data_IF_772557065793
#
_entry.id   IF_772557065793
#
_cell.length_a   1.000
_cell.length_b   1.000
_cell.length_c   1.000
_cell.angle_alpha   90.00
_cell.angle_beta   90.00
_cell.angle_gamma   90.00
#
_symmetry.space_group_name_H-M   'P 1'
#
loop_
_entity.id
_entity.type
_entity.pdbx_description
1 polymer ?
#
# COMPACT_ATOMS: atom_id res chain seq x y z
N UNK A 1 -35.16 10.12 43.07
CA UNK A 1 -34.85 8.66 43.80
C UNK A 1 -33.96 8.27 42.47
N UNK A 2 -32.92 7.71 42.28
CA UNK A 2 -31.87 7.31 42.98
C UNK A 2 -30.55 7.46 42.46
N UNK A 3 -29.41 7.98 42.94
CA UNK A 3 -28.04 8.00 42.32
C UNK A 3 -27.22 6.92 42.40
N UNK A 4 -26.92 6.73 41.29
CA UNK A 4 -25.48 5.61 42.00
C UNK A 4 -24.32 6.12 41.38
N UNK A 5 -23.38 7.09 42.08
CA UNK A 5 -21.78 7.18 41.76
C UNK A 5 -21.25 5.47 41.70
N UNK A 6 -20.93 5.88 40.84
CA UNK A 6 -19.05 4.89 40.94
C UNK A 6 -18.10 4.91 39.29
N UNK A 7 -17.56 6.26 40.28
CA UNK A 7 -15.76 5.82 39.80
C UNK A 7 -14.92 5.21 40.25
N UNK A 8 -14.27 5.37 39.48
CA UNK A 8 -12.57 4.51 39.22
C UNK A 8 -12.02 4.02 37.89
N UNK A 9 -10.99 3.37 37.42
CA UNK A 9 -9.96 3.82 37.70
C UNK A 9 -9.04 4.31 36.16
N UNK A 10 -7.89 5.66 36.50
CA UNK A 10 -6.71 5.43 35.47
C UNK A 10 -6.03 4.12 35.79
N UNK A 11 -5.67 4.03 34.60
CA UNK A 11 -4.07 3.10 34.20
C UNK A 11 -3.93 3.39 32.44
N UNK A 12 -3.20 4.79 32.72
CA UNK A 12 -2.07 5.17 32.09
C UNK A 12 -1.06 4.52 31.82
N UNK A 13 -0.58 3.31 30.93
CA UNK A 13 1.22 2.76 30.97
C UNK A 13 1.69 3.53 30.05
N UNK A 14 2.35 4.28 30.67
CA UNK A 14 3.99 4.76 29.52
C UNK A 14 4.22 3.50 29.37
N UNK A 15 4.06 2.86 28.54
CA UNK A 15 4.93 1.72 27.13
C UNK A 15 6.07 2.65 26.43
N UNK A 16 7.11 3.01 27.29
CA UNK A 16 8.66 3.37 27.14
C UNK A 16 9.49 2.32 27.32
N UNK A 17 9.29 1.41 26.21
CA UNK A 17 10.56 0.44 25.84
C UNK A 17 10.65 0.17 24.60
N UNK A 18 12.47 0.79 23.78
CA UNK A 18 13.18 0.22 24.44
C UNK A 18 13.81 -1.22 23.73
N UNK A 19 14.78 -0.69 22.46
CA UNK A 19 15.97 -2.09 22.57
C UNK A 19 15.70 -2.53 20.86
N UNK A 20 16.25 -1.56 20.25
CA UNK A 20 17.43 -2.33 19.17
C UNK A 20 17.47 -3.26 18.16
N UNK A 21 17.51 -3.01 16.96
CA UNK A 21 17.56 -3.34 16.04
C UNK A 21 17.20 -2.75 14.49
N UNK A 22 19.33 -2.11 14.30
CA UNK A 22 19.14 -0.84 13.37
C UNK A 22 19.07 -1.50 12.03
N UNK A 23 18.01 -0.42 11.59
CA UNK A 23 18.40 -0.15 10.05
C UNK A 23 18.46 1.20 10.41
N UNK A 24 19.37 1.57 9.85
CA UNK A 24 19.79 3.42 10.21
C UNK A 24 19.25 4.07 8.71
N UNK A 25 18.17 3.82 8.50
CA UNK A 25 17.19 5.23 8.04
C UNK A 25 17.34 6.68 8.82
N UNK A 26 18.21 7.32 8.84
CA UNK A 26 18.70 8.44 9.90
C UNK A 26 17.30 9.49 8.70
N UNK A 27 16.01 9.81 9.27
CA UNK A 27 15.03 11.39 8.83
C UNK A 27 15.68 11.70 9.29
N UNK A 28 16.49 12.79 8.10
CA UNK A 28 16.70 14.49 8.43
C UNK A 28 15.65 15.25 8.93
N UNK A 29 15.58 15.48 10.47
CA UNK A 29 14.53 16.43 11.12
C UNK A 29 14.98 17.38 10.96
N UNK A 30 15.23 18.77 9.88
CA UNK A 30 15.75 19.68 9.74
C UNK A 30 14.27 20.40 8.87
N UNK A 31 13.65 21.33 8.56
CA UNK A 31 12.83 22.37 7.77
C UNK A 31 14.05 22.88 7.02
N UNK A 32 13.43 22.51 5.25
CA UNK A 32 14.10 22.99 4.34
C UNK A 32 14.50 24.41 4.26
N UNK A 33 15.96 24.89 4.76
CA UNK A 33 15.91 26.69 4.75
C UNK A 33 15.72 27.17 3.24
N UNK A 34 15.76 26.21 2.18
CA UNK A 34 15.13 26.55 0.91
C UNK A 34 15.12 25.59 0.24
N UNK A 35 13.84 26.20 -1.38
CA UNK A 35 13.87 24.58 -1.96
C UNK A 35 14.83 24.31 -2.94
N UNK A 36 15.96 24.91 -3.03
CA UNK A 36 17.38 24.43 -3.52
C UNK A 36 17.65 23.74 -3.15
N UNK A 37 18.14 22.41 -3.58
CA UNK A 37 18.62 21.05 -3.18
C UNK A 37 20.11 21.27 -2.75
N UNK A 38 20.97 22.28 -3.50
CA UNK A 38 22.07 22.57 -3.31
C UNK A 38 22.18 22.91 -1.46
N UNK A 39 21.10 24.50 -1.44
CA UNK A 39 21.26 24.79 -0.09
C UNK A 39 20.47 23.62 1.48
N UNK A 40 20.45 22.08 0.97
CA UNK A 40 20.13 21.17 1.92
C UNK A 40 20.76 19.94 1.87
N UNK A 41 21.96 20.13 2.61
CA UNK A 41 22.64 18.99 2.15
C UNK A 41 22.83 17.64 2.91
N UNK A 42 22.80 16.83 1.91
CA UNK A 42 22.28 15.39 3.12
C UNK A 42 23.72 14.45 3.63
N UNK A 43 23.50 13.63 4.49
CA UNK A 43 24.23 13.15 4.63
C UNK A 43 24.91 12.51 4.14
N UNK A 44 26.51 11.83 3.71
CA UNK A 44 27.16 11.19 2.96
C UNK A 44 26.40 9.30 2.45
N UNK A 45 25.55 9.19 3.34
CA UNK A 45 24.96 7.80 3.44
C UNK A 45 23.42 8.20 3.23
N UNK A 46 23.01 9.29 3.13
CA UNK A 46 21.68 9.00 2.88
C UNK A 46 21.02 9.05 1.33
N UNK A 47 19.86 7.70 1.66
CA UNK A 47 19.51 7.30 0.59
C UNK A 47 17.70 8.31 0.24
N UNK A 48 17.71 8.51 -1.22
CA UNK A 48 16.60 9.41 -1.38
C UNK A 48 15.94 7.98 -2.31
N UNK A 49 14.79 7.41 -1.82
CA UNK A 49 14.42 6.80 -2.13
C UNK A 49 12.53 6.95 -2.00
N UNK A 50 11.92 7.35 -3.17
CA UNK A 50 10.65 7.91 -3.11
C UNK A 50 9.77 6.69 -3.30
N UNK A 51 10.30 5.59 -4.34
CA UNK A 51 9.42 4.42 -5.37
C UNK A 51 10.23 3.18 -4.61
N UNK A 52 9.53 2.21 -4.48
CA UNK A 52 10.43 0.84 -4.43
C UNK A 52 9.62 0.16 -5.67
N UNK A 53 10.14 -1.32 -6.29
CA UNK A 53 9.70 -1.84 -7.36
C UNK A 53 9.57 -3.10 -7.11
N UNK A 54 7.97 -3.98 -7.34
CA UNK A 54 7.26 -4.74 -6.78
C UNK A 54 6.77 -5.67 -7.70
N UNK A 55 6.50 -6.75 -7.34
CA UNK A 55 6.21 -7.80 -8.38
C UNK A 55 4.68 -8.25 -8.68
N UNK A 56 3.94 -7.27 -8.69
CA UNK A 56 2.65 -7.57 -8.70
C UNK A 56 1.73 -8.98 -9.70
N UNK A 57 1.35 -9.67 -8.55
CA UNK A 57 0.86 -11.35 -9.11
C UNK A 57 -0.75 -11.90 -9.16
N UNK A 58 -1.16 -12.14 -9.96
CA UNK A 58 -2.69 -12.45 -9.78
C UNK A 58 -2.99 -13.96 -10.46
N UNK A 59 -3.43 -15.20 -10.50
CA UNK A 59 -3.96 -16.29 -10.93
C UNK A 59 -5.18 -15.89 -10.42
N UNK A 60 -6.14 -15.70 -12.14
CA UNK A 60 -7.44 -15.48 -12.40
C UNK A 60 -8.19 -16.48 -12.40
N UNK A 61 -7.50 -17.51 -13.04
CA UNK A 61 -8.42 -19.01 -12.92
C UNK A 61 -9.02 -18.98 -11.20
N UNK A 62 -8.30 -19.18 -9.99
CA UNK A 62 -8.69 -19.10 -8.34
C UNK A 62 -9.80 -18.60 -8.73
N UNK A 63 -10.15 -17.34 -9.03
CA UNK A 63 -11.38 -16.74 -9.37
C UNK A 63 -12.52 -16.64 -9.57
N UNK A 64 -12.97 -17.73 -10.58
CA UNK A 64 -14.31 -18.60 -11.10
C UNK A 64 -14.71 -17.69 -11.41
N UNK A 65 -14.25 -16.76 -12.42
CA UNK A 65 -14.90 -16.03 -13.39
C UNK A 65 -15.79 -16.55 -14.48
N UNK A 66 -16.87 -15.87 -14.64
CA UNK A 66 -17.84 -17.06 -15.81
C UNK A 66 -17.43 -16.28 -16.66
N UNK A 67 -17.31 -14.95 -17.06
CA UNK A 67 -17.04 -14.21 -18.90
C UNK A 67 -15.55 -15.00 -19.10
N UNK A 68 -15.35 -14.87 -20.42
CA UNK A 68 -14.22 -15.17 -21.19
C UNK A 68 -13.31 -14.40 -21.25
N UNK A 69 -13.72 -13.34 -21.68
CA UNK A 69 -12.37 -11.79 -21.08
C UNK A 69 -12.58 -11.19 -20.02
N UNK A 70 -11.28 -11.39 -19.75
CA UNK A 70 -11.23 -10.74 -18.57
C UNK A 70 -10.52 -9.36 -18.51
N UNK A 71 -10.94 -8.33 -17.65
CA UNK A 71 -10.20 -7.01 -17.36
C UNK A 71 -9.72 -6.72 -16.11
N UNK A 72 -8.74 -6.31 -16.00
CA UNK A 72 -7.84 -5.80 -14.78
C UNK A 72 -7.72 -4.43 -14.62
N UNK A 73 -7.53 -3.98 -13.34
CA UNK A 73 -7.17 -2.83 -12.88
C UNK A 73 -6.81 -2.55 -11.62
N UNK A 74 -5.49 -2.18 -11.57
CA UNK A 74 -4.34 -2.14 -10.43
C UNK A 74 -4.24 -0.89 -10.35
N UNK A 75 -4.37 -0.47 -8.85
CA UNK A 75 -4.53 0.76 -8.32
C UNK A 75 -4.44 0.83 -6.71
N UNK A 76 -3.39 2.06 -6.37
CA UNK A 76 -2.86 2.53 -5.30
C UNK A 76 -4.41 2.86 -4.33
N UNK A 77 -4.01 2.82 -2.85
CA UNK A 77 -5.26 3.94 -2.31
C UNK A 77 -5.60 5.00 -2.48
N UNK A 78 -4.63 6.16 -2.66
CA UNK A 78 -4.74 7.22 -3.54
C UNK A 78 -5.60 7.19 -4.63
N UNK A 79 -6.01 5.97 -5.22
CA UNK A 79 -6.85 5.72 -6.51
C UNK A 79 -6.28 6.10 -7.86
N UNK A 80 -4.75 5.98 -7.91
CA UNK A 80 -3.59 6.03 -8.96
C UNK A 80 -3.83 4.68 -9.74
N UNK A 81 -4.40 4.88 -10.59
CA UNK A 81 -3.91 3.47 -11.95
C UNK A 81 -2.85 3.10 -12.57
N UNK A 82 -2.43 1.97 -12.08
CA UNK A 82 -0.80 1.75 -12.42
C UNK A 82 -1.25 0.96 -13.07
N UNK A 83 -2.04 0.26 -13.46
CA UNK A 83 -2.32 -1.10 -15.07
C UNK A 83 -3.74 -0.97 -15.02
N UNK A 84 -4.03 -1.15 -16.73
CA UNK A 84 -5.79 -1.54 -16.63
C UNK A 84 -5.93 -1.87 -18.54
N UNK A 85 -6.24 -3.12 -17.94
CA UNK A 85 -6.29 -3.57 -19.62
C UNK A 85 -6.99 -5.12 -19.15
N UNK A 86 -7.27 -5.67 -21.14
CA UNK A 86 -7.46 -7.25 -20.82
C UNK A 86 -5.82 -7.78 -20.45
N UNK A 87 -6.40 -9.17 -19.66
CA UNK A 87 -5.62 -10.07 -18.86
C UNK A 87 -6.20 -11.64 -19.31
N UNK A 88 -5.09 -12.64 -19.79
CA UNK A 88 -5.74 -13.91 -20.18
C UNK A 88 -6.52 -14.49 -18.72
N UNK A 89 -7.44 -15.53 -18.90
CA UNK A 89 -8.09 -16.02 -17.69
C UNK A 89 -7.73 -17.25 -17.27
N UNK A 90 -6.89 -17.84 -17.99
CA UNK A 90 -6.13 -19.49 -17.88
C UNK A 90 -4.31 -19.35 -17.92
N UNK A 91 -3.84 -18.08 -17.83
CA UNK A 91 -2.33 -17.55 -16.94
C UNK A 91 -2.35 -16.88 -15.84
N UNK A 92 -0.84 -17.07 -15.03
CA UNK A 92 -0.83 -16.09 -14.34
C UNK A 92 -0.16 -14.90 -14.68
N UNK A 93 -0.88 -14.16 -14.12
CA UNK A 93 -0.78 -12.35 -15.19
C UNK A 93 0.63 -11.56 -14.40
N UNK A 94 1.62 -11.14 -14.38
CA UNK A 94 2.50 -10.68 -13.47
C UNK A 94 3.13 -9.41 -13.62
N UNK A 95 2.89 -8.34 -13.26
CA UNK A 95 3.26 -6.98 -13.65
C UNK A 95 4.41 -6.69 -12.46
N UNK A 96 5.24 -5.95 -13.06
CA UNK A 96 6.25 -5.18 -12.36
C UNK A 96 6.11 -3.51 -12.15
N UNK A 97 5.54 -2.95 -10.90
CA UNK A 97 5.04 -1.94 -10.77
C UNK A 97 6.04 -1.27 -10.09
N UNK A 98 6.38 0.43 -10.12
CA UNK A 98 6.68 0.96 -9.63
C UNK A 98 5.89 1.95 -8.29
N UNK A 99 5.99 1.83 -6.74
CA UNK A 99 5.04 2.21 -6.01
C UNK A 99 5.78 2.82 -5.17
N UNK A 100 5.25 4.12 -4.40
CA UNK A 100 5.85 5.12 -3.51
C UNK A 100 5.79 4.57 -2.25
N UNK A 101 7.09 4.72 -1.46
CA UNK A 101 7.27 3.87 0.19
C UNK A 101 6.48 3.78 1.05
N UNK A 102 5.60 5.15 0.72
CA UNK A 102 4.51 5.48 2.17
C UNK A 102 3.41 4.57 1.85
N UNK A 103 3.46 3.80 0.41
CA UNK A 103 2.16 2.85 0.09
C UNK A 103 2.43 1.51 0.84
N UNK A 104 0.69 0.95 1.00
CA UNK A 104 1.40 -0.25 1.86
C UNK A 104 0.86 -1.75 1.05
N UNK A 105 0.15 -0.70 0.29
CA UNK A 105 -1.42 -2.08 -0.56
C UNK A 105 -1.47 -1.39 -2.01
N UNK A 106 -1.56 -2.80 -2.92
CA UNK A 106 -2.02 -2.56 -3.99
C UNK A 106 -3.47 -3.04 -4.02
N UNK A 107 -4.17 -2.58 -4.65
CA UNK A 107 -5.50 -2.93 -4.97
C UNK A 107 -5.96 -3.34 -6.49
N UNK A 108 -7.00 -4.47 -6.54
CA UNK A 108 -7.35 -4.53 -7.60
C UNK A 108 -8.49 -4.75 -7.84
N UNK A 109 -9.23 -4.35 -8.78
CA UNK A 109 -10.45 -4.96 -9.48
C UNK A 109 -10.38 -5.49 -10.98
N UNK A 110 -11.29 -6.69 -10.83
CA UNK A 110 -10.75 -7.91 -11.52
C UNK A 110 -12.77 -7.83 -12.74
N UNK A 111 -13.12 -7.53 -13.58
CA UNK A 111 -14.20 -7.78 -14.85
C UNK A 111 -14.01 -8.61 -15.27
N UNK A 112 -15.26 -9.43 -15.90
CA UNK A 112 -15.27 -9.60 -16.89
C UNK A 112 -16.62 -9.56 -17.93
N UNK A 113 -16.82 -9.53 -19.42
CA UNK A 113 -17.55 -9.58 -20.35
C UNK A 113 -18.56 -10.44 -19.96
N UNK A 114 -19.16 -10.89 -18.96
CA UNK A 114 -20.43 -11.71 -18.67
C UNK A 114 -21.13 -10.44 -17.97
N UNK A 115 -22.69 -10.64 -18.56
CA UNK A 115 -23.47 -9.74 -18.29
C UNK A 115 -23.96 -9.99 -16.99
N UNK A 116 -24.01 -9.29 -15.86
CA UNK A 116 -24.35 -9.67 -14.38
C UNK A 116 -23.70 -10.48 -13.68
N UNK A 117 -22.19 -10.74 -14.24
CA UNK A 117 -21.48 -10.74 -12.95
C UNK A 117 -20.72 -9.68 -12.50
N UNK A 118 -20.60 -9.95 -11.31
CA UNK A 118 -20.15 -8.36 -10.34
C UNK A 118 -18.47 -8.45 -10.32
N UNK A 119 -18.07 -7.50 -10.03
CA UNK A 119 -16.39 -7.18 -10.12
C UNK A 119 -15.76 -8.37 -9.12
N UNK A 120 -15.05 -8.47 -9.13
CA UNK A 120 -13.84 -8.83 -8.05
C UNK A 120 -13.06 -8.23 -7.53
N UNK A 121 -12.84 -7.59 -6.46
CA UNK A 121 -11.70 -6.58 -5.73
C UNK A 121 -11.08 -7.57 -5.02
N UNK A 122 -9.80 -7.02 -4.80
CA UNK A 122 -8.59 -7.66 -3.73
C UNK A 122 -7.66 -6.57 -3.54
N UNK A 123 -7.17 -7.25 -2.00
CA UNK A 123 -5.36 -6.50 -2.20
C UNK A 123 -4.27 -6.98 -1.61
N UNK A 124 -3.13 -6.43 -2.18
CA UNK A 124 -2.28 -7.38 -2.45
C UNK A 124 -1.23 -6.78 -1.21
N UNK A 125 -0.54 -6.70 -0.09
CA UNK A 125 0.70 -6.14 0.72
C UNK A 125 1.89 -6.09 0.04
N UNK A 126 2.29 -4.97 0.06
CA UNK A 126 3.76 -4.51 -0.94
C UNK A 126 5.18 -4.72 0.19
#
# INVERSE_FOLDING_TARGET
MKHFFLASMLLGVVSCGGGGGGEDGTTVTGNPSSSLLNDNPAPANARFQQYQNHLFELQPDELNMAGNTLFLKVYLDSGSVLFLGQIDKNSTFSLPVSVPTREKVLKYDLFSDFAGEERVSGEVAL
#
